data_IF_566740181199
#
_entry.id   IF_566740181199
#
_cell.length_a   1.000
_cell.length_b   1.000
_cell.length_c   1.000
_cell.angle_alpha   90.00
_cell.angle_beta   90.00
_cell.angle_gamma   90.00
#
_symmetry.space_group_name_H-M   'P 1'
#
loop_
_entity.id
_entity.type
_entity.pdbx_description
1 polymer ?
#
# COMPACT_ATOMS: atom_id res chain seq x y z
N UNK A 1 12.73 12.91 -14.23
CA UNK A 1 13.63 14.59 -13.35
C UNK A 1 12.95 14.33 -12.13
N UNK A 2 13.85 14.54 -11.50
CA UNK A 2 14.06 15.13 -9.91
C UNK A 2 13.06 16.59 -9.90
N UNK A 3 12.28 15.98 -9.26
CA UNK A 3 11.12 17.24 -8.63
C UNK A 3 11.90 18.35 -7.44
N UNK A 4 11.43 19.10 -7.06
CA UNK A 4 11.94 19.82 -5.88
C UNK A 4 11.96 19.24 -4.94
N UNK A 5 12.40 19.27 -3.65
CA UNK A 5 12.19 18.96 -2.16
C UNK A 5 11.17 19.78 -2.19
N UNK A 6 10.26 19.24 -1.66
CA UNK A 6 8.92 19.99 -1.19
C UNK A 6 8.29 20.17 -0.09
N UNK A 7 7.48 21.61 0.01
CA UNK A 7 7.71 21.74 1.85
C UNK A 7 6.97 21.04 2.47
N UNK A 8 7.42 21.27 3.87
CA UNK A 8 7.06 20.02 5.08
C UNK A 8 5.49 20.07 4.98
N UNK A 9 4.89 18.57 5.49
CA UNK A 9 3.66 18.37 5.62
C UNK A 9 3.16 18.85 6.98
N UNK A 10 2.19 19.78 7.03
CA UNK A 10 1.06 19.73 8.18
C UNK A 10 0.18 18.67 9.20
N UNK A 11 0.87 17.38 8.62
CA UNK A 11 0.23 16.51 9.20
C UNK A 11 1.48 14.88 9.17
N UNK A 12 1.29 13.73 9.88
CA UNK A 12 2.03 13.01 10.03
C UNK A 12 1.53 11.69 9.28
N UNK A 13 2.65 11.97 7.84
CA UNK A 13 2.72 10.73 6.67
C UNK A 13 2.33 9.51 6.83
N UNK A 14 1.84 8.38 6.30
CA UNK A 14 1.57 7.10 6.36
C UNK A 14 2.44 6.61 4.53
N UNK A 15 1.92 6.95 4.02
CA UNK A 15 2.12 6.78 2.56
C UNK A 15 2.07 7.52 1.55
N UNK A 16 3.11 7.84 0.48
CA UNK A 16 2.52 8.44 -0.53
C UNK A 16 2.89 7.78 -1.88
N UNK A 17 1.93 8.14 -2.58
CA UNK A 17 1.49 7.07 -3.83
C UNK A 17 1.42 8.44 -5.04
N UNK A 18 2.32 7.83 -6.15
CA UNK A 18 2.55 8.62 -7.51
C UNK A 18 1.25 7.90 -8.57
N UNK A 19 1.11 9.56 -9.05
CA UNK A 19 -0.11 9.26 -10.26
C UNK A 19 0.21 10.43 -10.95
N UNK A 20 -0.37 10.54 -12.58
CA UNK A 20 0.02 11.26 -13.51
C UNK A 20 0.47 12.51 -13.39
N UNK A 21 -0.31 13.45 -12.80
CA UNK A 21 0.31 14.96 -11.93
C UNK A 21 1.00 15.11 -11.04
N UNK A 22 1.31 14.30 -10.48
CA UNK A 22 2.54 14.10 -9.51
C UNK A 22 2.43 13.14 -8.36
N UNK A 23 2.37 13.18 -7.33
CA UNK A 23 2.22 12.55 -5.90
C UNK A 23 0.75 12.67 -4.53
N UNK A 24 0.22 11.71 -4.32
CA UNK A 24 -0.53 12.12 -2.89
C UNK A 24 0.25 11.81 -1.99
N UNK A 25 0.53 12.40 -0.58
CA UNK A 25 0.53 12.15 0.51
C UNK A 25 -0.86 11.92 1.45
N UNK A 26 -0.72 10.55 1.82
CA UNK A 26 -1.58 9.46 2.59
C UNK A 26 -1.19 10.15 4.25
N UNK A 27 -2.11 10.47 5.47
CA UNK A 27 -1.41 10.62 6.54
C UNK A 27 -2.27 9.34 7.56
N UNK A 28 -2.08 9.40 8.51
CA UNK A 28 -2.22 8.61 9.55
C UNK A 28 -3.53 8.50 10.01
N UNK A 29 -4.02 10.07 10.20
CA UNK A 29 -5.73 9.65 10.32
C UNK A 29 -6.83 10.15 9.37
N UNK A 30 -5.96 9.85 8.33
CA UNK A 30 -6.79 9.72 6.83
C UNK A 30 -6.87 11.40 6.10
N UNK A 31 -5.53 12.12 6.42
CA UNK A 31 -5.57 13.25 5.40
C UNK A 31 -5.14 13.24 3.89
N UNK A 32 -5.35 13.51 3.35
CA UNK A 32 -4.98 13.83 1.64
C UNK A 32 -4.41 15.09 1.28
N UNK A 33 -3.15 14.90 0.85
CA UNK A 33 -2.30 15.88 0.13
C UNK A 33 -1.57 15.98 -1.19
N UNK A 34 -1.98 16.59 -2.31
CA UNK A 34 -1.24 16.80 -3.37
C UNK A 34 -0.28 17.26 -3.39
N UNK A 35 0.62 17.02 -4.35
CA UNK A 35 2.30 17.23 -4.52
C UNK A 35 2.21 17.43 -5.99
N UNK A 36 2.49 18.60 -6.52
CA UNK A 36 2.68 18.50 -8.04
C UNK A 36 3.85 18.35 -8.83
N UNK A 37 3.96 18.41 -9.89
CA UNK A 37 5.29 17.71 -10.93
C UNK A 37 6.57 18.38 -10.32
N UNK A 38 6.59 19.16 -9.86
CA UNK A 38 7.14 20.55 -9.72
C UNK A 38 7.76 20.59 -8.10
N UNK A 39 6.98 19.96 -7.35
CA UNK A 39 6.87 19.71 -5.91
C UNK A 39 6.48 19.86 -4.64
N UNK A 40 5.58 20.98 -5.33
CA UNK A 40 4.80 22.03 -4.36
C UNK A 40 3.77 21.41 -4.31
N UNK A 41 3.09 21.79 -2.65
CA UNK A 41 2.14 21.54 -1.57
C UNK A 41 0.67 21.99 -2.92
N UNK A 42 0.32 21.21 -3.18
CA UNK A 42 -1.39 21.54 -3.68
C UNK A 42 -2.84 21.82 -2.94
N UNK A 43 -2.63 22.87 -2.51
CA UNK A 43 -3.90 23.22 -1.40
C UNK A 43 -3.71 22.33 -0.17
N UNK A 44 -4.66 22.72 1.23
CA UNK A 44 -4.54 22.02 2.38
C UNK A 44 -4.73 20.64 2.87
N UNK A 45 -4.27 20.17 3.67
CA UNK A 45 -4.57 18.68 4.09
C UNK A 45 -6.24 18.60 4.22
N UNK A 46 -6.58 17.46 3.78
CA UNK A 46 -7.92 17.57 3.81
C UNK A 46 -8.59 15.92 4.11
N UNK A 47 -9.84 15.73 4.82
CA UNK A 47 -9.66 14.09 5.41
C UNK A 47 -11.23 14.14 5.16
N UNK A 48 -11.53 13.59 3.58
CA UNK A 48 -12.96 13.09 2.93
C UNK A 48 -13.85 12.45 3.83
N UNK A 49 -13.02 11.43 4.86
CA UNK A 49 -13.80 10.61 5.33
C UNK A 49 -12.93 10.74 6.91
N UNK A 50 -13.53 10.68 8.21
CA UNK A 50 -13.38 10.99 9.28
C UNK A 50 -12.49 10.10 10.25
N UNK A 51 -12.09 8.88 9.36
CA UNK A 51 -11.40 7.60 9.73
C UNK A 51 -10.15 7.67 9.15
N UNK A 52 -8.94 7.08 9.72
CA UNK A 52 -7.64 6.27 9.08
C UNK A 52 -7.83 6.06 7.39
N UNK A 53 -7.32 5.69 6.19
CA UNK A 53 -7.09 4.89 5.39
C UNK A 53 -6.38 3.55 5.56
N UNK A 54 -7.10 2.73 5.21
CA UNK A 54 -6.41 1.26 5.16
C UNK A 54 -5.49 0.79 4.37
N UNK A 55 -6.29 0.89 3.25
CA UNK A 55 -5.31 0.42 1.73
C UNK A 55 -5.93 1.70 0.91
N UNK A 56 -4.88 1.79 0.21
CA UNK A 56 -5.48 2.64 -1.47
C UNK A 56 -4.56 1.90 -2.48
N UNK A 57 -5.19 2.76 -3.90
CA UNK A 57 -4.44 1.91 -4.67
C UNK A 57 -4.74 3.36 -5.92
N UNK A 58 -4.06 3.19 -7.12
CA UNK A 58 -4.52 4.31 -8.20
C UNK A 58 -5.03 3.53 -9.36
N UNK A 59 -5.32 4.03 -10.17
CA UNK A 59 -6.02 3.69 -11.39
C UNK A 59 -5.99 5.22 -12.41
N UNK A 60 -5.26 5.45 -13.27
CA UNK A 60 -5.06 6.60 -13.88
C UNK A 60 -4.94 7.67 -13.04
N UNK A 61 -6.01 8.60 -13.27
CA UNK A 61 -6.37 9.61 -12.39
C UNK A 61 -7.20 9.52 -10.97
N UNK A 62 -7.87 8.28 -10.22
CA UNK A 62 -8.92 7.92 -10.03
C UNK A 62 -8.31 7.36 -8.04
N UNK A 63 -8.17 7.55 -7.36
CA UNK A 63 -7.44 7.15 -5.77
C UNK A 63 -9.00 6.21 -5.84
N UNK A 64 -8.70 5.08 -5.27
CA UNK A 64 -9.50 3.91 -4.33
C UNK A 64 -8.72 3.65 -3.03
N UNK A 65 -9.93 3.78 -2.32
CA UNK A 65 -9.10 3.93 -0.96
C UNK A 65 -10.24 3.19 -0.11
N UNK A 66 -10.07 2.59 0.80
CA UNK A 66 -11.05 2.00 2.05
C UNK A 66 -10.42 2.59 3.39
N UNK A 67 -11.42 2.64 4.30
CA UNK A 67 -11.74 3.73 5.25
C UNK A 67 -12.47 2.52 6.37
N UNK A 68 -11.66 2.28 7.92
CA UNK A 68 -11.65 1.35 8.84
C UNK A 68 -11.68 2.48 9.78
N UNK A 69 -12.93 2.13 10.55
CA UNK A 69 -13.17 2.56 12.24
C UNK A 69 -14.02 1.49 12.75
N UNK A 70 -12.67 0.63 13.63
CA UNK A 70 -13.16 -0.69 14.26
C UNK A 70 -13.62 -0.51 15.31
N UNK A 71 -13.82 0.92 16.32
CA UNK A 71 -14.96 1.33 17.44
C UNK A 71 -16.08 0.90 16.83
N UNK A 72 -16.32 2.02 15.62
CA UNK A 72 -17.83 1.84 15.24
C UNK A 72 -18.11 0.77 13.78
N UNK A 73 -17.28 -0.39 14.01
CA UNK A 73 -17.39 -1.56 12.90
C UNK A 73 -18.13 -0.99 11.89
N UNK A 74 -17.53 -0.17 11.24
CA UNK A 74 -17.96 0.80 9.77
C UNK A 74 -16.71 0.47 8.88
N UNK A 75 -17.08 -0.18 7.56
CA UNK A 75 -16.09 0.24 6.58
C UNK A 75 -16.55 0.86 5.54
N UNK A 76 -15.91 1.50 4.33
CA UNK A 76 -16.32 2.10 3.09
C UNK A 76 -14.91 2.35 2.39
N UNK A 77 -15.40 2.06 0.96
CA UNK A 77 -14.61 1.89 -0.01
C UNK A 77 -15.19 3.23 -0.72
N UNK A 78 -14.20 3.87 -1.50
CA UNK A 78 -14.69 4.83 -2.32
C UNK A 78 -13.91 5.17 -3.92
N UNK A 79 -14.24 5.42 -4.49
CA UNK A 79 -13.20 6.23 -5.56
C UNK A 79 -13.22 7.47 -5.55
N UNK A 80 -12.06 8.36 -5.85
CA UNK A 80 -12.29 10.43 -5.75
C UNK A 80 -11.06 10.56 -6.64
N UNK A 81 -11.75 11.17 -7.74
CA UNK A 81 -10.79 11.65 -8.71
C UNK A 81 -10.11 12.60 -8.85
N UNK A 82 -8.90 12.40 -8.94
CA UNK A 82 -7.49 13.37 -8.93
C UNK A 82 -7.48 14.35 -9.46
N UNK A 83 -8.28 14.50 -10.67
CA UNK A 83 -8.50 15.96 -11.16
C UNK A 83 -9.12 17.06 -10.26
N UNK A 84 -9.49 16.87 -9.27
CA UNK A 84 -10.66 17.42 -8.62
C UNK A 84 -10.08 17.66 -7.01
N UNK A 85 -10.01 19.15 -6.59
CA UNK A 85 -9.36 18.90 -5.09
C UNK A 85 -10.06 17.80 -4.08
N UNK A 86 -9.52 17.69 -3.00
CA UNK A 86 -9.88 16.83 -2.47
C UNK A 86 -10.99 17.50 -1.56
N UNK A 87 -11.83 17.09 -0.81
CA UNK A 87 -12.80 17.87 -0.07
C UNK A 87 -13.03 16.93 1.55
N UNK A 88 -13.24 18.50 2.48
CA UNK A 88 -13.43 17.83 3.82
C UNK A 88 -14.90 16.65 4.50
N UNK A 89 -14.33 16.03 4.63
CA UNK A 89 -15.88 15.28 5.47
C UNK A 89 -16.08 15.63 6.30
N UNK A 90 -16.79 14.90 6.90
CA UNK A 90 -17.99 15.55 8.65
C UNK A 90 -17.12 15.06 9.17
N UNK A 91 -17.68 15.28 10.72
CA UNK A 91 -16.82 14.87 12.08
C UNK A 91 -17.02 13.17 12.37
N UNK A 92 -16.19 12.55 12.99
CA UNK A 92 -16.30 11.63 13.17
C UNK A 92 -17.47 11.38 13.98
N UNK A 93 -17.92 12.51 15.19
CA UNK A 93 -19.55 11.75 15.61
C UNK A 93 -20.28 11.90 14.97
N UNK A 94 -20.22 12.55 13.75
CA UNK A 94 -21.38 12.43 12.79
C UNK A 94 -22.19 10.82 12.33
N UNK A 95 -20.80 9.75 12.41
CA UNK A 95 -20.67 8.86 12.51
C UNK A 95 -21.57 8.00 13.27
N UNK A 96 -22.13 8.35 14.49
CA UNK A 96 -22.77 7.71 15.61
C UNK A 96 -24.67 7.76 15.28
N UNK A 97 -24.83 8.48 14.41
CA UNK A 97 -26.16 8.65 14.61
C UNK A 97 -27.01 8.04 13.69
N UNK A 98 -26.52 7.66 12.01
CA UNK A 98 -26.40 6.71 11.18
C UNK A 98 -26.46 5.54 10.94
N UNK A 99 -27.00 5.04 11.52
CA UNK A 99 -26.68 3.26 11.36
C UNK A 99 -27.26 2.28 10.35
N UNK A 100 -28.11 3.22 9.74
CA UNK A 100 -28.37 2.14 8.36
C UNK A 100 -28.12 2.83 7.46
N UNK A 101 -27.98 1.56 6.16
CA UNK A 101 -27.18 1.71 4.78
C UNK A 101 -27.63 2.89 4.51
N UNK A 102 -28.91 3.22 3.99
CA UNK A 102 -29.29 3.91 3.40
C UNK A 102 -29.31 5.85 3.67
N UNK A 103 -28.83 5.22 5.23
CA UNK A 103 -28.13 6.89 5.58
C UNK A 103 -27.06 6.81 5.74
N UNK A 104 -26.57 6.13 5.24
CA UNK A 104 -24.76 5.97 5.58
C UNK A 104 -23.88 7.27 5.04
N UNK A 105 -23.12 7.40 5.99
CA UNK A 105 -22.29 9.03 5.68
C UNK A 105 -21.12 7.93 4.60
N UNK A 106 -20.86 8.94 3.32
CA UNK A 106 -19.45 8.46 2.30
C UNK A 106 -18.39 9.58 1.95
N UNK A 107 -17.40 9.03 1.74
CA UNK A 107 -16.41 10.04 1.23
C UNK A 107 -16.63 11.28 0.80
N UNK A 108 -16.03 12.10 1.02
CA UNK A 108 -16.56 13.45 0.26
C UNK A 108 -15.78 13.53 -1.13
N UNK A 109 -16.20 14.29 -1.93
CA UNK A 109 -15.56 14.04 -3.50
C UNK A 109 -15.80 12.58 -3.78
N UNK A 110 -16.24 11.68 -3.51
CA UNK A 110 -16.42 10.20 -4.05
C UNK A 110 -16.91 10.16 -5.53
N UNK A 111 -16.20 9.97 -6.87
CA UNK A 111 -17.25 9.79 -7.88
C UNK A 111 -18.21 8.54 -7.59
N UNK A 112 -17.42 7.15 -6.67
CA UNK A 112 -18.74 6.50 -6.14
C UNK A 112 -18.00 5.54 -4.74
N UNK A 113 -18.91 5.28 -3.83
CA UNK A 113 -18.86 4.90 -2.63
C UNK A 113 -19.72 3.66 -2.22
N UNK A 114 -19.10 2.70 -1.79
CA UNK A 114 -19.82 1.46 -1.08
C UNK A 114 -19.64 1.20 0.53
N UNK A 115 -20.70 1.07 1.34
CA UNK A 115 -20.60 0.64 2.63
C UNK A 115 -20.06 -0.78 2.76
N UNK A 116 -18.76 -1.46 3.37
CA UNK A 116 -18.68 -2.35 3.58
C UNK A 116 -18.65 -3.26 4.75
N UNK A 117 -19.42 -4.65 4.40
CA UNK A 117 -19.92 -5.17 5.55
C UNK A 117 -18.82 -6.51 6.44
N UNK A 118 -17.60 -6.14 6.14
CA UNK A 118 -16.92 -6.44 6.44
C UNK A 118 -15.16 -5.82 6.30
N UNK A 119 -14.14 -6.28 6.96
CA UNK A 119 -12.93 -5.24 7.04
C UNK A 119 -12.21 -5.70 5.53
N UNK A 120 -11.50 -4.61 4.95
CA UNK A 120 -10.85 -4.64 3.98
C UNK A 120 -9.77 -5.30 4.20
N UNK A 121 -8.70 -6.18 4.06
CA UNK A 121 -7.61 -6.76 4.74
C UNK A 121 -6.48 -6.10 3.95
N UNK A 122 -6.49 -6.42 2.79
CA UNK A 122 -5.63 -5.59 1.35
C UNK A 122 -6.38 -5.01 -0.04
N UNK A 123 -5.59 -4.73 -1.14
CA UNK A 123 -6.49 -3.43 -2.04
C UNK A 123 -5.11 -3.42 -2.80
N UNK A 124 -5.24 -3.90 -4.04
CA UNK A 124 -3.98 -3.70 -4.76
C UNK A 124 -4.83 -3.62 -6.47
N UNK A 125 -4.20 -2.76 -7.14
CA UNK A 125 -4.26 -2.22 -8.62
C UNK A 125 -3.39 -2.85 -9.66
N UNK A 126 -3.93 -2.62 -10.88
CA UNK A 126 -3.26 -2.64 -12.11
C UNK A 126 -4.02 -1.48 -12.79
N UNK A 127 -3.42 -1.30 -14.13
CA UNK A 127 -3.61 0.00 -14.67
C UNK A 127 -5.53 -0.10 -15.09
N UNK A 128 -6.46 -1.16 -15.07
CA UNK A 128 -8.11 -1.26 -15.63
C UNK A 128 -8.85 -1.12 -14.88
N UNK A 129 -7.95 -2.42 -13.32
CA UNK A 129 -9.12 -2.80 -12.13
C UNK A 129 -8.29 -3.11 -10.99
N UNK A 130 -8.79 -3.18 -10.09
CA UNK A 130 -8.40 -3.44 -8.86
C UNK A 130 -9.25 -4.93 -7.98
N UNK A 131 -8.20 -4.94 -7.14
CA UNK A 131 -8.72 -6.14 -6.41
C UNK A 131 -8.52 -5.98 -4.79
N UNK A 132 -9.38 -6.90 -4.34
CA UNK A 132 -9.40 -6.41 -2.78
C UNK A 132 -9.73 -7.86 -1.90
N UNK A 133 -9.17 -7.87 -0.59
CA UNK A 133 -9.78 -9.09 0.25
C UNK A 133 -10.44 -8.89 1.22
N UNK A 134 -11.93 -9.25 1.76
CA UNK A 134 -12.86 -8.85 2.61
C UNK A 134 -12.23 -9.86 3.77
N UNK A 135 -12.04 -9.69 4.74
CA UNK A 135 -12.04 -10.63 5.61
C UNK A 135 -13.66 -11.56 6.07
N UNK A 136 -13.29 -13.03 5.99
CA UNK A 136 -14.68 -14.07 6.04
C UNK A 136 -15.43 -14.22 4.78
N UNK A 137 -15.11 -13.10 3.35
CA UNK A 137 -15.80 -13.27 2.77
C UNK A 137 -15.35 -13.77 1.48
N UNK A 138 -14.15 -13.51 1.05
CA UNK A 138 -13.22 -13.82 -0.67
C UNK A 138 -12.75 -12.21 -0.92
N UNK A 139 -12.48 -12.48 -2.24
CA UNK A 139 -11.73 -11.57 -3.00
C UNK A 139 -12.73 -11.15 -3.88
N UNK A 140 -12.72 -9.39 -4.54
CA UNK A 140 -13.25 -9.44 -5.48
C UNK A 140 -12.36 -8.40 -6.37
N UNK A 141 -12.75 -8.44 -7.59
CA UNK A 141 -12.38 -7.47 -8.43
C UNK A 141 -12.94 -6.97 -9.35
N UNK A 142 -13.24 -5.32 -9.20
CA UNK A 142 -14.13 -4.38 -9.88
C UNK A 142 -12.85 -3.73 -10.87
N UNK A 143 -13.60 -2.82 -11.63
CA UNK A 143 -13.31 -1.88 -12.99
C UNK A 143 -12.88 -0.48 -12.31
N UNK A 144 -12.38 0.52 -12.05
CA UNK A 144 -12.25 1.66 -11.90
C UNK A 144 -14.06 2.25 -11.38
N UNK A 145 -14.95 1.74 -12.28
CA UNK A 145 -16.23 2.57 -12.19
C UNK A 145 -16.66 1.54 -10.86
N UNK A 146 -16.56 0.66 -10.27
CA UNK A 146 -17.24 -0.37 -9.51
C UNK A 146 -17.94 -1.42 -9.84
N UNK A 147 -18.05 -1.78 -11.37
CA UNK A 147 -18.30 -2.87 -11.84
C UNK A 147 -17.83 -4.28 -11.30
N UNK A 148 -18.10 -5.49 -10.72
CA UNK A 148 -17.53 -6.60 -10.55
C UNK A 148 -17.39 -6.98 -11.78
N UNK A 149 -16.22 -7.48 -11.99
CA UNK A 149 -14.98 -8.24 -13.30
C UNK A 149 -15.46 -9.84 -12.64
N UNK A 150 -15.33 -10.27 -11.06
CA UNK A 150 -15.46 -11.38 -11.08
C UNK A 150 -14.83 -11.57 -9.57
N UNK A 151 -15.35 -12.41 -9.01
CA UNK A 151 -15.34 -12.67 -7.25
C UNK A 151 -14.55 -13.97 -7.08
N UNK A 152 -13.82 -14.25 -5.91
CA UNK A 152 -13.25 -15.68 -5.70
C UNK A 152 -13.53 -15.86 -4.16
N UNK A 153 -13.58 -17.33 -3.72
CA UNK A 153 -13.90 -17.52 -2.21
C UNK A 153 -12.89 -17.29 -1.41
N UNK A 154 -12.72 -17.53 0.15
CA UNK A 154 -11.61 -16.67 0.71
C UNK A 154 -9.84 -17.88 0.51
N UNK A 155 -9.04 -17.20 0.34
CA UNK A 155 -7.70 -17.73 0.38
C UNK A 155 -7.65 -18.78 1.04
N UNK A 156 -7.28 -20.07 0.62
CA UNK A 156 -6.90 -20.81 1.68
C UNK A 156 -5.37 -22.14 0.98
N UNK A 157 -4.67 -22.79 1.96
CA UNK A 157 -3.72 -23.66 1.71
C UNK A 157 -3.61 -24.53 3.06
N UNK A 158 -3.98 -26.03 2.27
CA UNK A 158 -4.59 -26.91 3.14
C UNK A 158 -3.22 -26.99 4.51
N UNK A 159 -2.18 -27.01 3.80
CA UNK A 159 -0.74 -27.21 4.35
C UNK A 159 -0.64 -25.80 5.68
N UNK A 160 -1.33 -24.68 5.51
CA UNK A 160 -0.95 -23.90 6.02
C UNK A 160 -2.36 -23.87 7.62
N UNK A 161 -3.33 -24.22 7.41
CA UNK A 161 -4.61 -24.37 8.35
C UNK A 161 -4.26 -25.54 9.48
N UNK A 162 -3.21 -26.07 9.86
CA UNK A 162 -2.92 -26.33 11.01
C UNK A 162 -1.73 -25.41 11.87
N UNK A 163 -1.46 -24.19 10.83
CA UNK A 163 -0.46 -23.56 11.59
C UNK A 163 -1.53 -22.34 12.44
N UNK A 164 -1.31 -21.69 13.11
CA UNK A 164 -2.40 -20.40 13.78
C UNK A 164 -1.69 -19.50 13.11
N UNK A 165 -2.97 -18.90 12.51
CA UNK A 165 -3.18 -17.61 12.10
C UNK A 165 -2.08 -17.60 10.51
N UNK A 166 -1.52 -18.80 10.06
CA UNK A 166 -0.58 -18.94 8.46
C UNK A 166 -1.43 -18.42 7.80
N UNK A 167 -3.20 -18.78 7.43
CA UNK A 167 -3.75 -18.56 6.05
C UNK A 167 -4.21 -16.81 6.27
N UNK A 168 -3.66 -16.13 7.61
CA UNK A 168 -4.54 -14.68 7.53
C UNK A 168 -3.72 -14.10 6.45
N UNK A 169 -4.34 -13.06 5.55
CA UNK A 169 -3.88 -12.69 4.32
C UNK A 169 -3.52 -11.43 4.94
N UNK A 170 -2.03 -11.01 4.62
CA UNK A 170 -1.63 -9.90 4.86
C UNK A 170 -1.11 -9.21 3.76
N UNK A 171 -0.88 -9.23 2.57
CA UNK A 171 -0.63 -8.12 1.63
C UNK A 171 -1.21 -9.25 0.27
N UNK A 172 -1.51 -8.01 -0.79
CA UNK A 172 -1.99 -7.97 -1.88
C UNK A 172 -1.25 -7.79 -3.04
N UNK A 173 -0.70 -8.18 -4.42
CA UNK A 173 0.05 -7.42 -5.50
C UNK A 173 -1.05 -7.26 -6.25
N UNK A 174 -0.45 -6.76 -7.86
CA UNK A 174 -1.70 -6.99 -8.92
C UNK A 174 -0.20 -6.07 -10.14
N UNK A 175 -0.52 -7.20 -11.15
CA UNK A 175 -0.17 -6.69 -12.06
C UNK A 175 -1.07 -7.11 -13.28
N UNK A 176 -0.47 -6.61 -14.72
CA UNK A 176 -1.64 -6.77 -15.72
C UNK A 176 -2.22 -8.07 -16.41
N UNK A 177 -1.34 -9.00 -15.55
CA UNK A 177 -1.55 -10.35 -15.79
C UNK A 177 -2.38 -11.70 -14.76
N UNK A 178 -1.66 -11.12 -13.44
CA UNK A 178 -2.04 -11.46 -12.36
C UNK A 178 -2.68 -10.73 -10.87
N UNK A 179 -3.48 -11.30 -10.14
CA UNK A 179 -3.55 -10.79 -8.86
C UNK A 179 -3.29 -12.02 -7.92
N UNK A 180 -2.53 -11.94 -6.83
CA UNK A 180 -1.65 -12.28 -5.86
C UNK A 180 -2.26 -11.95 -4.41
N UNK A 181 -2.95 -13.32 -4.23
CA UNK A 181 -2.70 -13.03 -2.20
C UNK A 181 -2.01 -13.77 -1.83
N UNK A 182 -1.31 -13.07 -0.87
CA UNK A 182 -0.17 -13.35 0.17
C UNK A 182 -0.82 -13.42 1.67
N UNK A 183 -0.43 -15.02 1.93
CA UNK A 183 -0.37 -15.28 3.78
C UNK A 183 0.61 -15.14 4.30
N UNK A 184 0.03 -14.99 5.75
CA UNK A 184 1.38 -14.96 6.88
C UNK A 184 2.20 -15.67 6.98
N UNK A 185 1.96 -16.95 6.80
CA UNK A 185 2.38 -18.34 6.39
C UNK A 185 3.53 -18.23 5.52
N UNK A 186 3.37 -17.42 4.47
CA UNK A 186 3.98 -17.57 3.22
C UNK A 186 3.22 -18.31 2.25
N UNK A 187 2.27 -18.39 2.45
CA UNK A 187 1.35 -18.81 1.22
C UNK A 187 1.05 -17.51 0.23
N UNK A 188 0.94 -17.95 -1.16
CA UNK A 188 0.62 -17.30 -2.60
C UNK A 188 -0.26 -18.26 -2.89
N UNK A 189 -1.55 -17.46 -3.76
CA UNK A 189 -2.46 -17.95 -4.91
C UNK A 189 -2.34 -16.81 -5.68
N UNK A 190 -2.44 -17.00 -6.79
CA UNK A 190 -2.03 -16.44 -7.63
C UNK A 190 -3.55 -16.81 -9.03
N UNK A 191 -4.13 -15.67 -9.48
CA UNK A 191 -5.15 -15.44 -9.95
C UNK A 191 -5.10 -14.98 -11.56
N UNK A 192 -5.37 -15.00 -12.24
CA UNK A 192 -6.12 -14.58 -13.37
C UNK A 192 -6.66 -13.50 -13.55
N UNK A 193 -6.33 -12.32 -14.10
CA UNK A 193 -6.55 -10.89 -13.73
C UNK A 193 -8.34 -10.88 -14.46
N UNK A 194 -8.32 -11.41 -15.77
CA UNK A 194 -9.25 -11.08 -16.01
C UNK A 194 -10.36 -11.96 -15.56
N UNK A 195 -10.16 -13.41 -16.09
CA UNK A 195 -11.35 -14.35 -15.15
C UNK A 195 -11.53 -14.82 -13.91
N UNK A 196 -10.36 -14.06 -12.99
CA UNK A 196 -10.28 -15.16 -11.61
C UNK A 196 -9.87 -16.46 -11.42
N UNK A 197 -9.84 -16.76 -12.49
CA UNK A 197 -9.19 -18.21 -12.52
C UNK A 197 -7.65 -18.44 -11.44
N UNK A 198 -7.71 -19.61 -10.72
CA UNK A 198 -6.14 -19.78 -9.84
C UNK A 198 -5.56 -20.36 -11.00
N UNK A 199 -4.48 -19.31 -11.04
CA UNK A 199 -3.21 -19.68 -11.99
C UNK A 199 -2.15 -21.17 -11.07
N UNK A 200 -1.86 -20.07 -10.23
CA UNK A 200 -0.86 -20.72 -9.26
C UNK A 200 -1.52 -20.84 -7.72
N UNK A 201 -0.92 -21.52 -6.69
CA UNK A 201 -1.11 -21.59 -5.10
C UNK A 201 0.01 -22.58 -4.86
N UNK A 202 1.02 -21.92 -4.44
CA UNK A 202 1.99 -22.32 -3.50
C UNK A 202 2.72 -21.79 -2.05
N UNK A 203 3.36 -22.79 -1.32
CA UNK A 203 3.82 -22.32 0.28
C UNK A 203 5.25 -21.73 -0.05
N UNK A 204 5.56 -20.56 0.34
CA UNK A 204 7.40 -20.32 0.08
C UNK A 204 7.67 -20.64 1.52
N UNK A 205 9.03 -20.99 1.95
CA UNK A 205 9.73 -21.98 3.38
C UNK A 205 10.05 -20.31 3.73
N UNK A 206 9.60 -20.07 4.77
CA UNK A 206 9.90 -18.87 5.40
C UNK A 206 10.45 -19.23 6.79
N UNK A 207 11.41 -18.23 7.33
CA UNK A 207 12.18 -18.03 8.77
C UNK A 207 11.63 -17.08 9.19
N UNK A 208 10.43 -16.90 9.43
CA UNK A 208 9.62 -16.23 10.47
C UNK A 208 7.95 -15.91 9.75
N UNK A 209 7.34 -15.30 9.87
CA UNK A 209 5.48 -14.66 9.49
C UNK A 209 5.96 -13.26 8.75
N UNK A 210 4.95 -13.46 7.43
CA UNK A 210 5.46 -12.42 6.76
C UNK A 210 4.40 -11.22 7.24
N UNK A 211 4.88 -10.26 7.12
CA UNK A 211 3.94 -8.64 7.13
C UNK A 211 3.09 -8.04 5.81
N UNK A 212 4.34 -8.19 5.27
CA UNK A 212 4.74 -7.42 3.97
C UNK A 212 5.19 -7.93 2.73
N UNK A 213 4.53 -7.34 1.43
CA UNK A 213 5.17 -7.59 0.12
C UNK A 213 4.81 -7.12 -0.55
N UNK A 214 6.23 -6.02 -1.18
CA UNK A 214 6.41 -5.34 -2.34
C UNK A 214 6.74 -5.92 -3.37
N UNK A 215 6.38 -5.27 -4.63
CA UNK A 215 6.39 -6.37 -6.08
C UNK A 215 6.75 -5.27 -6.94
N UNK A 216 7.56 -5.68 -7.87
CA UNK A 216 8.51 -5.25 -9.36
C UNK A 216 8.46 -6.28 -10.39
N UNK A 217 7.71 -6.40 -11.25
CA UNK A 217 7.45 -7.21 -11.96
C UNK A 217 7.93 -8.68 -11.51
N UNK A 218 9.11 -9.44 -11.60
CA UNK A 218 9.03 -10.68 -10.81
C UNK A 218 10.15 -10.52 -9.73
N UNK A 219 10.54 -9.53 -9.18
CA UNK A 219 11.25 -9.20 -8.12
C UNK A 219 10.33 -8.55 -7.19
N UNK A 220 10.73 -9.88 -6.25
CA UNK A 220 9.93 -9.37 -4.73
C UNK A 220 10.21 -9.26 -3.51
N UNK A 221 10.04 -8.38 -2.80
CA UNK A 221 10.42 -8.01 -1.28
C UNK A 221 9.63 -8.34 -0.48
N UNK A 222 9.85 -9.11 1.03
CA UNK A 222 9.44 -9.65 1.48
C UNK A 222 9.89 -9.10 2.71
N UNK A 223 8.59 -8.80 3.65
CA UNK A 223 8.94 -8.56 4.96
C UNK A 223 8.24 -9.23 6.07
N UNK A 224 9.47 -9.57 6.42
CA UNK A 224 9.12 -10.68 8.02
C UNK A 224 9.31 -9.82 9.34
N UNK A 225 8.22 -10.68 10.48
CA UNK A 225 7.96 -10.39 12.05
C UNK A 225 9.59 -9.97 12.52
N UNK A 226 10.16 -10.08 11.68
CA UNK A 226 11.45 -10.61 12.97
C UNK A 226 12.86 -9.03 11.84
N UNK A 227 12.09 -8.08 11.94
CA UNK A 227 12.96 -7.13 10.90
C UNK A 227 13.83 -7.51 10.11
N UNK A 228 13.77 -8.90 9.23
CA UNK A 228 14.54 -9.47 8.15
C UNK A 228 13.47 -8.88 6.98
N UNK A 229 13.99 -8.67 5.86
CA UNK A 229 13.65 -8.78 4.72
C UNK A 229 14.48 -10.08 3.94
N UNK A 230 13.34 -10.48 2.31
CA UNK A 230 13.98 -11.49 1.97
C UNK A 230 13.67 -10.66 0.15
N UNK A 231 14.75 -10.96 -0.79
CA UNK A 231 14.34 -10.86 -1.82
C UNK A 231 14.62 -12.82 -2.41
N UNK A 232 13.14 -12.01 -2.86
CA UNK A 232 12.56 -13.67 -3.81
C UNK A 232 11.97 -13.26 -4.91
N UNK A 233 12.74 -14.32 -5.74
CA UNK A 233 12.88 -14.22 -7.15
C UNK A 233 12.85 -15.49 -7.74
N UNK A 234 12.27 -16.04 -9.00
CA UNK A 234 12.43 -17.23 -10.01
C UNK A 234 12.57 -18.91 -8.81
N UNK A 235 11.68 -18.16 -7.79
CA UNK A 235 10.97 -19.08 -7.24
C UNK A 235 11.47 -19.67 -6.07
N UNK A 236 12.70 -18.94 -5.41
CA UNK A 236 13.95 -18.97 -4.64
C UNK A 236 14.00 -17.34 -3.40
N UNK A 237 14.40 -17.50 -2.45
CA UNK A 237 14.79 -16.60 -1.45
C UNK A 237 16.21 -16.80 -1.96
N UNK A 238 16.25 -15.49 -3.37
CA UNK A 238 18.19 -15.22 -3.24
C UNK A 238 18.56 -14.47 -1.89
N UNK A 239 18.57 -13.83 -1.21
CA UNK A 239 19.18 -12.79 -0.25
C UNK A 239 18.36 -12.71 1.04
N UNK A 240 18.42 -12.26 1.90
CA UNK A 240 18.08 -12.22 3.53
C UNK A 240 18.97 -11.04 3.39
N UNK A 241 18.52 -9.98 4.45
CA UNK A 241 19.34 -8.75 5.16
C UNK A 241 18.18 -8.71 6.55
N UNK A 242 18.81 -8.34 7.71
CA UNK A 242 18.59 -7.78 8.75
C UNK A 242 18.09 -6.53 8.68
N UNK A 243 17.62 -5.88 8.59
CA UNK A 243 16.94 -4.25 8.69
C UNK A 243 16.47 -3.75 10.58
N UNK A 244 16.72 -2.50 10.78
CA UNK A 244 16.68 -1.86 11.92
C UNK A 244 15.10 -1.78 12.44
N UNK A 245 14.29 -2.15 11.45
CA UNK A 245 12.81 -2.61 12.46
C UNK A 245 11.94 -2.57 11.23
N UNK A 246 10.81 -2.48 11.03
CA UNK A 246 9.74 -2.89 10.00
C UNK A 246 10.30 -1.61 9.26
N UNK A 247 9.38 -1.82 7.74
CA UNK A 247 9.78 -1.18 6.89
C UNK A 247 8.31 -0.44 6.17
N UNK A 248 8.49 0.83 5.73
CA UNK A 248 6.89 1.20 5.57
C UNK A 248 7.06 1.47 3.38
N UNK A 249 7.56 1.54 3.40
CA UNK A 249 8.15 1.82 1.63
C UNK A 249 9.29 0.81 1.20
N UNK A 250 9.08 1.01 0.08
CA UNK A 250 10.16 0.12 -0.82
C UNK A 250 9.88 0.12 -2.56
N UNK A 251 10.86 -0.04 -3.02
CA UNK A 251 10.54 0.55 -4.73
C UNK A 251 11.96 -0.09 -5.22
N UNK A 252 11.12 -0.72 -6.69
CA UNK A 252 12.45 -1.00 -7.29
C UNK A 252 13.23 -0.37 -8.41
N UNK A 253 14.59 -0.29 -8.62
CA UNK A 253 15.79 0.66 -9.32
C UNK A 253 16.01 -0.19 -9.73
N UNK A 254 15.39 -0.16 -11.44
CA UNK A 254 15.85 -0.89 -12.82
C UNK A 254 17.05 -0.61 -12.79
N UNK A 255 17.89 0.91 -12.76
CA UNK A 255 19.17 0.89 -12.70
C UNK A 255 20.16 0.38 -12.41
N UNK A 256 19.52 0.43 -10.82
CA UNK A 256 20.71 -0.07 -10.08
C UNK A 256 20.10 -1.77 -9.29
N UNK A 257 19.38 -2.23 -9.89
CA UNK A 257 18.56 -3.86 -10.19
C UNK A 257 18.83 -4.38 -8.30
N UNK A 258 18.13 -3.41 -7.51
CA UNK A 258 17.77 -3.39 -6.19
C UNK A 258 16.51 -2.56 -5.51
N UNK A 259 16.13 -2.98 -4.30
CA UNK A 259 15.63 -2.39 -3.70
C UNK A 259 16.27 -1.29 -2.89
N UNK A 260 14.87 0.14 -2.85
CA UNK A 260 15.63 1.23 -1.82
C UNK A 260 14.20 1.21 -1.38
N UNK A 261 14.51 0.93 0.25
CA UNK A 261 13.69 0.66 1.61
C UNK A 261 13.82 2.25 1.86
N UNK A 262 12.67 2.47 2.44
CA UNK A 262 12.49 3.28 3.58
C UNK A 262 11.52 2.53 4.64
N UNK A 263 11.92 2.81 5.97
CA UNK A 263 11.85 1.95 7.37
C UNK A 263 12.13 2.91 8.61
N UNK A 264 12.45 1.85 9.63
CA UNK A 264 12.23 2.25 10.97
C UNK A 264 13.57 3.06 11.14
N UNK A 265 14.14 4.73 11.24
CA UNK A 265 14.86 4.84 11.60
C UNK A 265 16.20 4.88 10.77
N UNK A 266 15.94 4.36 9.31
CA UNK A 266 16.92 3.74 8.38
C UNK A 266 16.49 4.11 7.08
N UNK A 267 17.03 4.65 5.94
CA UNK A 267 17.24 4.16 4.61
C UNK A 267 17.80 3.07 4.37
N UNK A 268 17.75 1.75 2.97
CA UNK A 268 18.29 0.94 2.98
C UNK A 268 18.23 0.77 1.20
N UNK A 269 19.32 0.42 0.99
CA UNK A 269 19.42 0.06 -0.70
C UNK A 269 19.85 -1.60 -0.25
N UNK A 270 19.36 -2.65 -1.08
CA UNK A 270 19.40 -4.08 -0.98
C UNK A 270 19.37 -4.08 -2.54
N UNK A 271 20.41 -5.11 -2.78
CA UNK A 271 20.67 -5.66 -4.38
C UNK A 271 21.49 -7.34 -3.88
N UNK A 272 21.32 -8.00 -5.22
CA UNK A 272 22.28 -9.38 -4.99
C UNK A 272 23.40 -8.74 -4.98
N UNK A 273 24.35 -7.73 -4.92
CA UNK A 273 25.36 -7.18 -5.36
C UNK A 273 25.81 -6.23 -3.93
N UNK A 274 25.40 -5.43 -3.63
CA UNK A 274 25.37 -4.50 -2.93
C UNK A 274 24.90 -3.97 -1.99
N UNK A 275 24.92 -3.63 -0.49
CA UNK A 275 24.02 -3.56 0.62
C UNK A 275 24.24 -1.94 1.24
N UNK A 276 23.50 -1.38 1.38
CA UNK A 276 23.93 0.39 1.45
C UNK A 276 22.71 0.63 3.18
N UNK A 277 23.05 1.52 3.53
CA UNK A 277 22.32 1.80 4.90
C UNK A 277 22.71 3.24 5.54
N UNK A 278 21.74 3.82 5.60
CA UNK A 278 21.50 4.84 6.03
C UNK A 278 20.79 5.24 7.56
N UNK A 279 21.27 5.40 8.39
CA UNK A 279 20.66 5.84 9.71
C UNK A 279 20.40 7.23 9.95
N UNK A 280 18.51 7.34 10.33
CA UNK A 280 18.29 8.71 10.39
C UNK A 280 17.91 8.70 11.82
N UNK A 281 17.46 10.01 12.23
CA UNK A 281 16.59 10.21 13.16
C UNK A 281 15.19 9.96 13.28
N UNK A 282 14.26 9.72 12.51
CA UNK A 282 12.97 10.12 12.43
C UNK A 282 12.89 8.44 11.61
N UNK A 283 11.43 7.86 11.50
CA UNK A 283 10.69 7.02 10.41
C UNK A 283 10.61 7.81 8.94
N UNK A 284 11.47 6.97 8.29
CA UNK A 284 11.29 7.05 6.89
C UNK A 284 10.29 6.41 6.19
N UNK A 285 9.11 6.79 5.44
CA UNK A 285 7.86 6.37 5.13
C UNK A 285 8.05 6.42 3.35
N UNK A 286 8.48 7.34 3.20
CA UNK A 286 8.83 7.14 1.34
C UNK A 286 10.01 7.54 0.95
N UNK A 287 10.32 6.69 -0.26
CA UNK A 287 12.07 7.22 -0.74
C UNK A 287 11.52 7.23 -2.17
N UNK A 288 12.04 7.91 -3.20
CA UNK A 288 12.07 8.26 -4.74
C UNK A 288 13.13 7.64 -5.14
N UNK A 289 13.45 5.88 -5.73
CA UNK A 289 14.73 5.66 -6.41
C UNK A 289 15.50 6.34 -7.16
N UNK A 290 14.86 7.54 -7.94
CA UNK A 290 15.37 8.32 -9.05
C UNK A 290 16.04 9.30 -8.76
N UNK A 291 15.26 10.26 -7.51
CA UNK A 291 15.72 11.68 -6.82
C UNK A 291 16.61 11.17 -5.50
N UNK A 292 15.87 10.44 -4.80
CA UNK A 292 17.38 10.29 -3.54
C UNK A 292 15.86 11.09 -2.27
N UNK A 293 15.00 11.69 -3.36
CA UNK A 293 14.12 12.56 -2.31
C UNK A 293 13.65 11.49 -1.27
N UNK A 294 13.24 11.74 -0.10
CA UNK A 294 12.64 10.88 1.17
C UNK A 294 11.79 12.13 2.06
N UNK A 295 10.90 10.66 2.55
CA UNK A 295 9.83 11.73 3.57
C UNK A 295 10.19 10.81 4.78
N UNK A 296 10.48 11.38 5.56
CA UNK A 296 10.31 11.18 7.11
C UNK A 296 8.02 11.61 7.72
N UNK A 297 7.91 10.66 9.22
CA UNK A 297 6.78 10.40 9.51
C UNK A 297 6.48 11.73 10.78
N UNK A 298 7.45 12.27 10.45
CA UNK A 298 7.20 13.51 11.32
C UNK A 298 6.30 14.45 10.00
N UNK A 299 6.67 14.62 8.77
CA UNK A 299 6.22 15.63 7.88
C UNK A 299 7.69 16.31 7.19
N UNK A 300 8.76 15.73 7.43
CA UNK A 300 9.45 16.20 6.68
C UNK A 300 9.89 16.01 5.86
N UNK A 301 10.79 16.63 4.14
CA UNK A 301 11.26 15.83 3.00
C UNK A 301 12.71 16.34 3.39
N UNK A 302 13.75 15.39 2.78
CA UNK A 302 14.98 15.69 2.55
C UNK A 302 15.70 14.75 1.45
N UNK A 303 16.73 15.09 1.58
CA UNK A 303 17.66 14.04 0.21
C UNK A 303 18.45 13.24 1.04
N UNK A 304 19.11 11.97 -0.18
CA UNK A 304 20.37 11.52 0.16
C UNK A 304 21.41 12.13 -0.49
N UNK A 305 22.36 12.45 0.30
CA UNK A 305 23.41 13.39 0.17
C UNK A 305 24.26 12.04 -0.54
N UNK A 306 24.73 12.42 -1.64
CA UNK A 306 25.68 11.71 -2.70
C UNK A 306 27.03 11.83 -1.93
N UNK A 307 27.41 12.70 -1.46
CA UNK A 307 28.75 13.24 -0.80
C UNK A 307 29.16 12.35 0.70
N UNK A 308 29.14 11.73 0.95
CA UNK A 308 29.89 10.69 1.71
C UNK A 308 30.67 9.40 0.74
N UNK A 309 30.73 9.51 -0.06
CA UNK A 309 31.77 8.47 -1.24
C UNK A 309 32.79 9.34 -1.45
N UNK A 310 34.02 9.68 -0.25
CA UNK A 310 35.30 9.86 -0.69
C UNK A 310 35.96 9.15 0.44
#
# INVERSE_FOLDING_TARGET
MAWGIPDNLEFTPKQVMRYFDGHIVVGVDGELQKIDLEGNLVGQPKKPFPTPIKSAAIIDNMLIATWLDQELLLARMAAIDLNNDFQQGVNRGDLRVRKTIDKSIHPQGNSWSHVLDAEPLSLAANSNSFGFVLWRKGIYNLSVDAIENWRAPEPSWKKLAKIPRAMETVSTTCDEQYYEVWSKGGGIIRFDIQSGKTVDSKIIPLDGYLEGVFKHGEHYLLQLNNSVVAIYEAGEIKLTAKLSGPINYAEWSEMNQGWHIAGWRELAFISAKTMSRTQLSEIAVYIDSKSGIYLCNDGTWDIIDAQEEE
#
